data_IF_515720575723
#
_entry.id   IF_515720575723
#
_cell.length_a   1.000
_cell.length_b   1.000
_cell.length_c   1.000
_cell.angle_alpha   90.00
_cell.angle_beta   90.00
_cell.angle_gamma   90.00
#
_symmetry.space_group_name_H-M   'P 1'
#
loop_
_entity.id
_entity.type
_entity.pdbx_description
1 polymer ?
#
# COMPACT_ATOMS: atom_id res chain seq x y z
N UNK A 1 -26.73 7.18 1.77
CA UNK A 1 -26.46 5.77 1.65
C UNK A 1 -26.16 5.52 3.32
N UNK A 2 -27.15 4.13 3.75
CA UNK A 2 -27.20 3.96 5.16
C UNK A 2 -25.94 2.81 5.37
N UNK A 3 -25.04 3.77 6.23
CA UNK A 3 -23.70 3.88 7.13
C UNK A 3 -24.09 2.71 7.94
N UNK A 4 -25.06 2.38 8.48
CA UNK A 4 -25.46 1.28 9.08
C UNK A 4 -25.06 -0.12 8.56
N UNK A 5 -25.39 -0.19 7.32
CA UNK A 5 -25.38 -1.18 6.34
C UNK A 5 -23.76 -1.48 6.28
N UNK A 6 -22.94 -0.92 6.74
CA UNK A 6 -21.28 -1.13 6.97
C UNK A 6 -20.81 -1.64 8.00
N UNK A 7 -21.57 -1.95 9.07
CA UNK A 7 -21.21 -3.14 10.28
C UNK A 7 -22.18 -3.87 10.62
N UNK A 8 -23.06 -4.23 9.31
CA UNK A 8 -24.18 -5.49 9.10
C UNK A 8 -23.24 -6.72 9.21
N UNK A 9 -22.99 -7.46 9.46
CA UNK A 9 -22.33 -8.76 9.70
C UNK A 9 -22.82 -9.52 8.12
N UNK A 10 -24.80 -9.83 8.81
CA UNK A 10 -25.03 -10.31 7.62
C UNK A 10 -24.65 -10.01 5.87
N UNK A 11 -24.99 -8.72 5.89
CA UNK A 11 -25.42 -7.61 4.67
C UNK A 11 -23.40 -8.01 4.29
N UNK A 12 -22.66 -7.76 5.09
CA UNK A 12 -21.30 -8.05 4.69
C UNK A 12 -20.36 -9.62 4.29
N UNK A 13 -21.28 -10.26 4.91
CA UNK A 13 -20.83 -12.34 4.39
C UNK A 13 -22.09 -12.60 3.63
N UNK A 14 -22.55 -11.89 3.06
CA UNK A 14 -23.59 -12.62 1.89
C UNK A 14 -22.97 -13.36 1.15
N UNK A 15 -23.47 -14.99 1.03
CA UNK A 15 -22.62 -15.72 0.14
C UNK A 15 -22.85 -15.64 -1.50
N UNK A 16 -24.14 -14.98 -1.85
CA UNK A 16 -24.06 -14.35 -3.11
C UNK A 16 -24.39 -12.72 -3.29
N UNK A 17 -23.24 -12.31 -3.93
CA UNK A 17 -23.89 -10.82 -4.45
C UNK A 17 -24.55 -10.99 -5.72
N UNK A 18 -25.88 -10.44 -5.24
CA UNK A 18 -26.78 -10.39 -6.51
C UNK A 18 -26.95 -9.27 -7.49
N UNK A 19 -26.32 -8.36 -6.65
CA UNK A 19 -26.21 -7.16 -7.15
C UNK A 19 -24.43 -6.74 -7.74
N UNK A 20 -24.10 -6.70 -8.83
CA UNK A 20 -22.03 -6.15 -8.80
C UNK A 20 -22.44 -4.98 -8.32
N UNK A 21 -20.86 -4.23 -8.60
CA UNK A 21 -20.60 -2.41 -8.50
C UNK A 21 -21.40 -1.84 -9.15
N UNK A 22 -21.97 -1.07 -8.79
CA UNK A 22 -22.68 0.36 -9.35
C UNK A 22 -21.75 0.55 -10.64
N UNK A 23 -22.17 0.86 -11.74
CA UNK A 23 -20.88 1.41 -12.98
C UNK A 23 -20.18 2.60 -12.73
N UNK A 24 -20.77 3.47 -12.21
CA UNK A 24 -19.80 4.54 -11.64
C UNK A 24 -18.81 3.91 -10.26
N UNK A 25 -19.19 3.13 -9.29
CA UNK A 25 -18.16 2.30 -8.54
C UNK A 25 -17.38 1.39 -9.52
N UNK A 26 -17.65 0.53 -10.39
CA UNK A 26 -16.36 -0.24 -10.74
C UNK A 26 -15.23 0.75 -11.40
N UNK A 27 -16.17 1.81 -12.07
CA UNK A 27 -15.03 2.94 -12.88
C UNK A 27 -14.02 3.57 -11.62
N UNK A 28 -14.71 3.95 -10.48
CA UNK A 28 -13.79 4.13 -9.47
C UNK A 28 -12.82 3.36 -8.89
N UNK A 29 -12.80 2.67 -8.57
CA UNK A 29 -12.46 1.20 -8.12
C UNK A 29 -10.89 0.89 -9.24
N UNK A 30 -11.77 0.82 -10.49
CA UNK A 30 -10.69 0.29 -11.93
C UNK A 30 -9.55 1.95 -11.91
N UNK A 31 -9.89 2.32 -11.78
CA UNK A 31 -9.25 3.79 -11.73
C UNK A 31 -7.97 4.12 -10.16
N UNK A 32 -8.21 3.38 -9.31
CA UNK A 32 -7.63 3.47 -7.89
C UNK A 32 -6.98 2.19 -7.68
N UNK A 33 -7.29 1.13 -8.24
CA UNK A 33 -6.77 -0.13 -8.68
C UNK A 33 -4.97 0.25 -9.84
N UNK A 34 -5.60 0.89 -10.88
CA UNK A 34 -5.02 0.47 -12.45
C UNK A 34 -3.99 1.70 -11.92
N UNK A 35 -4.38 2.44 -11.36
CA UNK A 35 -3.79 4.19 -10.57
C UNK A 35 -2.36 3.68 -9.66
N UNK A 36 -2.82 2.50 -8.53
CA UNK A 36 -2.08 1.98 -8.15
C UNK A 36 -0.71 1.17 -8.70
N UNK A 37 -0.78 0.16 -9.44
CA UNK A 37 0.02 -0.43 -10.17
C UNK A 37 0.92 0.86 -11.13
N UNK A 38 0.23 1.60 -11.58
CA UNK A 38 0.97 2.58 -12.65
C UNK A 38 2.18 3.22 -11.53
N UNK A 39 1.72 3.20 -10.44
CA UNK A 39 2.45 4.54 -9.45
C UNK A 39 3.38 3.20 -9.15
N UNK A 40 3.24 1.97 -8.56
CA UNK A 40 4.24 1.02 -8.40
C UNK A 40 5.56 0.90 -9.25
N UNK A 41 4.68 1.22 -10.81
CA UNK A 41 5.91 1.11 -11.57
C UNK A 41 6.61 2.27 -12.01
N UNK A 42 5.97 3.37 -11.26
CA UNK A 42 7.13 5.00 -11.24
C UNK A 42 7.95 4.60 -10.02
N UNK A 43 7.58 4.55 -9.09
CA UNK A 43 8.14 3.98 -7.78
C UNK A 43 9.46 2.90 -8.01
N UNK A 44 8.67 2.22 -8.68
CA UNK A 44 10.05 1.78 -9.70
C UNK A 44 11.41 1.95 -10.17
N UNK A 45 10.70 2.86 -11.22
CA UNK A 45 12.25 3.89 -11.31
C UNK A 45 12.63 4.63 -10.96
N UNK A 46 12.22 5.14 -9.73
CA UNK A 46 12.48 6.04 -8.87
C UNK A 46 13.78 5.20 -8.02
N UNK A 47 13.32 3.78 -7.21
CA UNK A 47 14.56 3.24 -6.51
C UNK A 47 15.68 3.14 -7.27
N UNK A 48 15.64 2.94 -8.58
CA UNK A 48 17.25 3.08 -9.05
C UNK A 48 17.80 4.45 -9.42
N UNK A 49 17.56 5.47 -9.08
CA UNK A 49 17.67 6.63 -9.07
C UNK A 49 18.12 7.46 -7.89
N UNK A 50 17.55 7.19 -6.69
CA UNK A 50 17.28 7.67 -5.33
C UNK A 50 18.92 7.14 -4.90
N UNK A 51 18.88 8.18 -3.75
CA UNK A 51 20.47 8.02 -2.69
C UNK A 51 19.60 7.10 -1.75
N UNK A 52 20.72 5.89 -1.08
CA UNK A 52 20.39 5.13 0.09
C UNK A 52 19.33 5.06 1.24
N UNK A 53 19.19 6.46 1.68
CA UNK A 53 18.87 6.34 2.65
C UNK A 53 16.90 6.90 2.16
N UNK A 54 16.88 7.27 1.51
CA UNK A 54 15.45 6.90 0.41
C UNK A 54 15.05 6.03 -0.18
N UNK A 55 16.11 5.41 -0.63
CA UNK A 55 15.55 4.08 -1.59
C UNK A 55 14.56 3.29 -0.60
N UNK A 56 15.15 2.76 0.73
CA UNK A 56 14.01 1.72 1.26
C UNK A 56 12.84 2.34 2.05
N UNK A 57 12.26 3.59 1.94
CA UNK A 57 10.92 4.09 1.43
C UNK A 57 10.10 3.97 0.40
N UNK A 58 11.01 4.11 -0.98
CA UNK A 58 10.40 4.02 -2.37
C UNK A 58 10.02 2.14 -2.18
N UNK A 59 10.95 1.45 -1.76
CA UNK A 59 10.46 0.30 -2.16
C UNK A 59 9.37 -0.21 -1.12
N UNK A 60 9.49 0.37 0.49
CA UNK A 60 7.92 0.14 0.71
C UNK A 60 6.82 0.50 -0.09
N UNK A 61 6.93 1.28 -0.58
CA UNK A 61 5.71 2.43 -1.45
C UNK A 61 5.57 1.56 -2.63
N UNK A 62 6.33 0.76 -2.92
CA UNK A 62 6.75 0.17 -4.35
C UNK A 62 5.64 -1.09 -3.83
N UNK A 63 6.02 -2.14 -3.00
CA UNK A 63 5.40 -3.15 -2.47
C UNK A 63 4.14 -3.05 -2.18
N UNK A 64 3.65 -2.17 -1.47
CA UNK A 64 2.27 -1.85 -1.06
C UNK A 64 1.78 -1.55 -2.11
N UNK A 65 1.79 -0.34 -2.85
CA UNK A 65 1.47 -0.03 -4.42
C UNK A 65 1.00 -1.53 -5.17
N UNK A 66 1.68 -2.15 -5.50
CA UNK A 66 1.87 -3.54 -6.13
C UNK A 66 0.64 -4.57 -5.66
N UNK A 67 0.76 -4.42 -3.77
CA UNK A 67 0.09 -5.39 -3.09
C UNK A 67 -1.52 -4.86 -3.56
N UNK A 68 -1.54 -3.29 -3.00
CA UNK A 68 -3.09 -3.04 -2.90
C UNK A 68 -3.43 -3.27 -4.69
N UNK A 69 -2.89 -2.67 -5.39
CA UNK A 69 -3.18 -2.63 -6.55
C UNK A 69 -3.78 -3.99 -7.49
N UNK A 70 -2.72 -5.30 -6.92
CA UNK A 70 -2.72 -6.84 -7.86
C UNK A 70 -4.13 -7.22 -7.26
N UNK A 71 -4.02 -7.15 -5.38
CA UNK A 71 -5.44 -7.58 -4.66
C UNK A 71 -6.64 -7.35 -5.05
N UNK A 72 -6.31 -6.03 -5.04
CA UNK A 72 -7.51 -5.43 -5.33
C UNK A 72 -8.39 -5.49 -6.66
N UNK A 73 -7.48 -5.57 -7.77
CA UNK A 73 -8.11 -6.16 -9.36
C UNK A 73 -8.55 -7.19 -8.59
N UNK A 74 -8.04 -8.60 -8.52
CA UNK A 74 -7.78 -9.98 -8.24
C UNK A 74 -9.79 -10.05 -7.22
N UNK A 75 -9.56 -9.15 -5.99
CA UNK A 75 -10.96 -9.17 -5.58
C UNK A 75 -12.24 -8.90 -6.14
N UNK A 76 -11.75 -7.43 -6.99
CA UNK A 76 -12.86 -6.60 -7.69
C UNK A 76 -13.39 -8.14 -8.66
N UNK A 77 -12.59 -8.66 -9.56
CA UNK A 77 -12.72 -9.77 -10.46
C UNK A 77 -12.99 -10.92 -9.90
N UNK A 78 -12.80 -11.40 -8.70
CA UNK A 78 -13.38 -12.54 -7.64
C UNK A 78 -15.15 -12.15 -7.94
N UNK A 79 -15.75 -10.87 -7.71
CA UNK A 79 -16.62 -10.56 -7.26
C UNK A 79 -17.76 -10.22 -9.44
N UNK A 80 -17.30 -10.01 -9.77
CA UNK A 80 -17.73 -10.57 -11.18
C UNK A 80 -18.25 -11.49 -11.46
N UNK A 81 -16.98 -12.22 -11.08
CA UNK A 81 -17.18 -13.38 -11.71
C UNK A 81 -18.11 -14.73 -10.36
N UNK A 82 -18.80 -13.38 -9.27
CA UNK A 82 -19.35 -14.20 -8.63
C UNK A 82 -19.23 -15.07 -8.05
N UNK A 83 -18.00 -15.38 -7.56
CA UNK A 83 -17.26 -16.91 -6.78
C UNK A 83 -17.84 -16.80 -5.33
N UNK A 84 -18.38 -17.81 -5.22
CA UNK A 84 -18.44 -18.22 -3.89
C UNK A 84 -17.71 -17.63 -2.82
N UNK A 85 -17.85 -16.69 -1.39
CA UNK A 85 -17.51 -16.82 -0.40
C UNK A 85 -16.44 -14.88 -0.79
N UNK A 86 -15.20 -15.66 -1.66
CA UNK A 86 -14.31 -14.94 -1.99
C UNK A 86 -14.89 -13.03 -3.06
N UNK A 87 -16.12 -13.51 -3.66
CA UNK A 87 -16.82 -11.95 -4.17
C UNK A 87 -17.73 -11.43 -3.19
N UNK A 88 -17.44 -12.34 -1.63
CA UNK A 88 -18.13 -10.95 -0.14
C UNK A 88 -17.29 -9.74 -0.10
N UNK A 89 -18.52 -9.06 0.54
CA UNK A 89 -18.02 -7.67 0.73
C UNK A 89 -16.68 -7.34 1.75
N UNK A 90 -16.80 -8.13 2.50
CA UNK A 90 -16.03 -8.47 3.03
C UNK A 90 -14.79 -8.23 3.12
N UNK A 91 -13.86 -9.06 2.03
CA UNK A 91 -12.80 -9.16 1.75
C UNK A 91 -12.18 -7.52 0.98
N UNK A 92 -13.00 -7.05 0.56
CA UNK A 92 -12.92 -5.78 -0.14
C UNK A 92 -12.50 -4.85 0.98
N UNK A 93 -13.35 -4.80 2.00
CA UNK A 93 -13.40 -3.45 3.54
C UNK A 93 -11.82 -4.25 4.13
N UNK A 94 -11.96 -5.63 4.16
CA UNK A 94 -10.84 -5.96 5.21
C UNK A 94 -9.69 -5.38 3.91
N UNK A 95 -9.55 -5.50 3.62
CA UNK A 95 -8.12 -5.08 2.10
C UNK A 95 -8.15 -3.55 2.49
N UNK A 96 -8.89 -2.62 2.13
CA UNK A 96 -8.83 -1.72 2.49
C UNK A 96 -8.64 -0.99 3.77
N UNK A 97 -8.94 -1.54 4.99
CA UNK A 97 -8.51 -1.24 6.08
C UNK A 97 -6.69 -1.95 6.54
N UNK A 98 -6.71 -2.54 5.81
CA UNK A 98 -5.52 -3.60 6.44
C UNK A 98 -4.47 -2.07 5.39
N UNK A 99 -4.96 -1.68 4.20
CA UNK A 99 -4.41 -0.79 3.12
C UNK A 99 -4.04 0.37 3.91
N UNK A 100 -4.71 0.88 4.84
CA UNK A 100 -4.98 1.66 5.16
C UNK A 100 -3.78 1.70 6.45
N UNK A 101 -4.58 0.94 7.21
CA UNK A 101 -3.31 0.74 8.48
C UNK A 101 -2.17 0.87 8.08
N UNK A 102 -1.04 -0.07 6.71
CA UNK A 102 -0.33 0.26 6.33
C UNK A 102 0.26 0.86 5.88
N UNK A 103 -0.24 1.88 5.08
CA UNK A 103 -0.07 3.17 4.89
C UNK A 103 0.47 3.98 5.89
N UNK A 104 0.31 4.07 6.97
CA UNK A 104 -0.43 4.77 8.10
C UNK A 104 1.20 3.91 8.65
N UNK A 105 1.57 3.55 8.33
CA UNK A 105 3.12 2.74 8.91
C UNK A 105 4.12 3.32 8.54
N UNK A 106 3.89 3.71 7.08
CA UNK A 106 4.55 4.06 5.71
C UNK A 106 4.93 5.43 6.17
N UNK A 107 3.73 5.86 6.20
CA UNK A 107 3.56 7.47 6.57
C UNK A 107 5.11 7.84 7.86
N UNK A 108 4.63 7.30 9.03
CA UNK A 108 5.49 7.14 10.23
C UNK A 108 6.86 6.89 10.14
N UNK A 109 7.14 6.38 9.43
CA UNK A 109 8.53 5.20 8.79
C UNK A 109 9.17 6.70 8.09
N UNK A 110 8.37 7.49 7.30
CA UNK A 110 9.10 8.59 6.37
C UNK A 110 8.81 9.55 7.37
N UNK A 111 8.14 10.38 8.44
CA UNK A 111 8.37 11.30 9.05
C UNK A 111 9.06 10.71 10.15
N UNK A 112 9.56 9.62 10.99
CA UNK A 112 10.23 9.15 12.22
C UNK A 112 11.99 9.19 11.63
N UNK A 113 11.65 7.56 11.37
CA UNK A 113 12.21 6.82 11.25
C UNK A 113 13.76 7.24 10.01
N UNK A 114 13.55 7.96 9.00
CA UNK A 114 14.55 8.82 8.08
C UNK A 114 15.30 9.79 8.40
N UNK A 115 14.42 10.97 9.26
CA UNK A 115 15.12 12.01 9.33
C UNK A 115 16.19 11.31 11.04
N UNK A 116 15.99 10.61 11.59
CA UNK A 116 16.98 9.81 12.43
C UNK A 116 18.09 9.07 12.03
N UNK A 117 17.65 7.93 11.01
CA UNK A 117 18.73 7.69 10.28
C UNK A 117 19.51 8.68 9.58
N UNK A 118 19.65 9.76 8.94
CA UNK A 118 20.12 10.46 8.79
C UNK A 118 21.05 11.51 9.59
N UNK A 119 20.84 11.72 11.18
CA UNK A 119 21.55 12.35 11.75
C UNK A 119 22.33 11.42 12.39
N UNK A 120 21.85 9.97 13.05
CA UNK A 120 22.52 9.44 13.32
C UNK A 120 24.24 8.49 12.20
N UNK A 121 23.78 9.01 11.01
CA UNK A 121 24.51 8.92 10.19
C UNK A 121 25.95 9.94 10.07
N UNK A 122 25.45 11.63 10.17
CA UNK A 122 25.80 12.57 10.45
C UNK A 122 27.06 12.17 11.33
N UNK A 123 26.45 11.80 12.88
CA UNK A 123 27.37 11.81 14.15
C UNK A 123 28.57 10.69 13.73
N UNK A 124 27.99 9.92 13.36
CA UNK A 124 29.26 8.68 12.56
C UNK A 124 30.13 9.26 11.64
N UNK A 125 29.77 9.74 10.43
CA UNK A 125 30.52 10.32 9.96
C UNK A 125 31.61 11.45 10.32
N UNK A 126 30.89 12.30 11.37
CA UNK A 126 31.81 13.16 12.02
C UNK A 126 32.78 12.40 12.84
N UNK A 127 32.56 11.01 13.64
CA UNK A 127 33.00 10.22 14.53
C UNK A 127 34.69 9.87 13.40
N UNK A 128 34.03 9.05 12.40
CA UNK A 128 35.04 8.42 11.96
C UNK A 128 36.06 9.72 10.97
N UNK A 129 35.56 10.57 10.95
CA UNK A 129 36.36 11.95 10.31
C UNK A 129 37.62 11.97 11.58
N UNK A 130 37.34 11.79 12.45
CA UNK A 130 38.39 12.16 13.44
C UNK A 130 39.53 10.70 14.13
N UNK A 131 38.59 9.89 13.75
CA UNK A 131 39.75 8.37 13.65
C UNK A 131 40.99 8.38 12.62
N UNK A 132 41.99 7.90 13.44
CA UNK A 132 43.07 7.93 12.55
C UNK A 132 43.47 6.76 11.60
N UNK A 133 43.20 7.11 10.13
CA UNK A 133 42.98 6.07 9.15
C UNK A 133 44.50 5.08 8.62
N UNK A 134 44.21 4.21 9.19
CA UNK A 134 45.67 3.84 8.88
C UNK A 134 45.67 3.44 7.18
N UNK A 135 46.93 3.87 6.99
CA UNK A 135 47.47 4.16 5.68
C UNK A 135 47.82 2.65 5.05
N UNK A 136 47.10 2.09 3.77
CA UNK A 136 47.55 0.58 3.75
C UNK A 136 48.64 0.92 2.74
#
# INVERSE_FOLDING_TARGET
MNITKLFDWSYLTHRYVTDGFSWPMRIVLLIIFIGALVFAWQTAKKIKKTTSSHKRLWEKLQVWSWSTGLLGLLLMFFREARTIYLGSRIWLLLLLIIVLIWLIFIIYYWKITIPLKEQSRASKNDFDKWLPKKKK
#
